data_IF_919649569419
#
_entry.id   IF_919649569419
#
_cell.length_a   1.000
_cell.length_b   1.000
_cell.length_c   1.000
_cell.angle_alpha   90.00
_cell.angle_beta   90.00
_cell.angle_gamma   90.00
#
_symmetry.space_group_name_H-M   'P 1'
#
loop_
_entity.id
_entity.type
_entity.pdbx_description
1 polymer ?
#
# COMPACT_ATOMS: atom_id res chain seq x y z
N UNK A 1 49.64 4.54 47.41
CA UNK A 1 47.96 5.24 46.36
C UNK A 1 47.91 4.13 44.92
N UNK A 2 46.79 3.45 45.01
CA UNK A 2 46.65 2.62 43.94
C UNK A 2 46.20 4.17 42.76
N UNK A 3 46.74 3.89 41.76
CA UNK A 3 46.32 5.00 40.34
C UNK A 3 44.84 4.45 39.72
N UNK A 4 43.73 5.23 39.77
CA UNK A 4 42.60 5.39 38.96
C UNK A 4 42.86 5.24 37.57
N UNK A 5 42.49 4.23 37.05
CA UNK A 5 42.29 4.24 35.48
C UNK A 5 41.12 5.21 35.60
N UNK A 6 40.67 5.91 34.64
CA UNK A 6 39.17 6.19 34.12
C UNK A 6 38.63 5.14 33.29
N UNK A 7 38.49 4.83 33.49
CA UNK A 7 37.44 4.13 31.93
C UNK A 7 35.75 4.63 31.95
N UNK A 8 36.44 5.73 30.95
CA UNK A 8 35.46 5.83 30.03
C UNK A 8 34.58 5.41 28.85
N UNK A 9 34.15 4.37 28.42
CA UNK A 9 33.94 4.12 27.39
C UNK A 9 32.52 4.96 26.91
N UNK A 10 32.68 5.96 26.06
CA UNK A 10 31.80 6.47 25.18
C UNK A 10 31.22 5.55 24.29
N UNK A 11 30.42 4.68 25.13
CA UNK A 11 29.82 4.02 23.72
C UNK A 11 29.00 5.49 22.97
N UNK A 12 29.58 5.90 22.08
CA UNK A 12 28.13 6.10 20.51
C UNK A 12 27.51 5.30 20.08
N UNK A 13 26.58 5.50 20.61
CA UNK A 13 25.16 4.71 20.02
C UNK A 13 25.02 5.44 18.89
N UNK A 14 25.62 4.93 17.57
CA UNK A 14 25.11 5.25 16.01
C UNK A 14 23.71 5.31 16.19
N UNK A 15 23.29 6.78 16.12
CA UNK A 15 21.74 7.19 16.22
C UNK A 15 21.55 6.66 14.87
N UNK A 16 21.32 5.56 14.52
CA UNK A 16 20.48 5.39 13.17
C UNK A 16 18.77 4.91 13.10
N UNK A 17 18.61 5.67 12.37
CA UNK A 17 17.00 6.09 11.77
C UNK A 17 16.30 5.65 10.61
N UNK A 18 14.65 5.47 10.66
CA UNK A 18 14.63 4.43 9.06
C UNK A 18 14.22 5.77 7.90
N UNK A 19 14.10 6.03 7.20
CA UNK A 19 13.22 6.69 6.07
C UNK A 19 13.09 5.72 5.22
N UNK A 20 11.80 6.44 4.35
CA UNK A 20 11.40 5.51 3.27
C UNK A 20 11.21 5.89 1.74
N UNK A 21 11.16 5.01 1.09
CA UNK A 21 11.05 5.22 -0.60
C UNK A 21 9.70 4.38 -1.00
N UNK A 22 9.07 5.90 -1.62
CA UNK A 22 7.41 4.96 -1.98
C UNK A 22 7.01 5.27 -3.35
N UNK A 23 6.72 4.69 -3.77
CA UNK A 23 6.15 4.30 -5.33
C UNK A 23 4.97 3.61 -5.34
N UNK A 24 4.23 4.39 -6.21
CA UNK A 24 2.60 3.37 -6.73
C UNK A 24 2.75 3.76 -8.28
N UNK A 25 1.65 2.42 -8.86
CA UNK A 25 1.55 1.86 -9.98
C UNK A 25 0.06 1.56 -10.09
N UNK A 26 -0.63 2.47 -11.18
CA UNK A 26 -2.33 1.69 -11.22
C UNK A 26 -2.67 1.46 -12.57
N UNK A 27 -3.61 0.46 -12.77
CA UNK A 27 -3.85 0.35 -13.73
C UNK A 27 -5.78 -0.23 -13.93
N UNK A 28 -6.56 0.67 -14.64
CA UNK A 28 -8.04 0.46 -14.75
C UNK A 28 -8.48 -0.79 -15.44
N UNK A 29 -9.30 -1.42 -14.77
CA UNK A 29 -9.90 -2.10 -16.13
C UNK A 29 -10.08 -1.89 -17.16
N UNK A 30 -10.26 -3.19 -18.00
CA UNK A 30 -10.71 -2.69 -19.66
C UNK A 30 -9.63 -1.98 -20.30
N UNK A 31 -8.58 -1.48 -19.92
CA UNK A 31 -7.27 -1.02 -20.78
C UNK A 31 -6.44 -1.98 -20.92
N UNK A 32 -6.22 -2.24 -22.17
CA UNK A 32 -4.61 -3.08 -22.64
C UNK A 32 -3.74 -2.81 -21.85
N UNK A 33 -2.83 -3.49 -21.15
CA UNK A 33 -1.23 -4.03 -20.80
C UNK A 33 -0.69 -2.40 -22.45
N UNK A 34 -0.39 -1.06 -22.07
CA UNK A 34 0.59 -1.05 -22.70
C UNK A 34 2.07 -1.11 -22.77
N UNK A 35 2.54 -1.05 -23.38
CA UNK A 35 4.26 -1.22 -23.51
C UNK A 35 4.70 -0.42 -22.18
N UNK A 36 5.68 -0.74 -21.53
CA UNK A 36 6.32 -0.15 -20.33
C UNK A 36 6.79 1.47 -20.80
N UNK A 37 6.36 2.64 -20.76
CA UNK A 37 7.21 3.74 -20.73
C UNK A 37 7.42 4.13 -19.35
N UNK A 38 9.23 4.03 -19.46
CA UNK A 38 9.92 4.45 -18.22
C UNK A 38 9.55 5.93 -17.68
N UNK A 39 9.05 5.99 -16.42
CA UNK A 39 8.49 7.68 -15.68
C UNK A 39 7.39 7.31 -16.09
N UNK A 40 6.86 6.85 -16.69
CA UNK A 40 4.75 7.52 -16.78
C UNK A 40 3.97 5.98 -16.10
N UNK A 41 4.37 5.23 -16.04
CA UNK A 41 3.66 4.02 -15.14
C UNK A 41 3.62 4.15 -14.05
N UNK A 42 4.31 4.59 -13.04
CA UNK A 42 4.06 4.99 -11.68
C UNK A 42 3.81 6.54 -10.95
N UNK A 43 3.30 6.34 -9.61
CA UNK A 43 3.52 7.96 -9.26
C UNK A 43 4.68 7.25 -8.18
N UNK A 44 5.27 8.91 -7.72
CA UNK A 44 6.55 8.96 -6.86
C UNK A 44 5.60 9.86 -5.59
N UNK A 45 5.76 9.58 -4.37
CA UNK A 45 5.93 10.19 -3.34
C UNK A 45 6.71 11.34 -3.63
N UNK A 46 7.79 11.72 -3.44
CA UNK A 46 8.47 13.04 -3.56
C UNK A 46 7.81 14.02 -4.74
N UNK A 47 7.12 13.70 -5.47
CA UNK A 47 6.60 14.44 -6.35
C UNK A 47 5.31 15.57 -6.05
N UNK A 48 4.91 15.00 -4.38
CA UNK A 48 4.09 15.38 -3.69
C UNK A 48 4.19 16.53 -2.75
N UNK A 49 5.86 16.59 -2.12
CA UNK A 49 6.27 17.69 -1.73
C UNK A 49 6.43 18.86 -2.36
N UNK A 50 6.91 18.95 -3.90
CA UNK A 50 6.59 20.10 -4.43
C UNK A 50 5.21 20.57 -5.05
N UNK A 51 3.83 20.09 -4.94
CA UNK A 51 2.78 20.49 -4.90
C UNK A 51 2.15 20.65 -3.62
N UNK A 52 2.30 20.93 -3.05
CA UNK A 52 0.83 20.81 -1.88
C UNK A 52 -0.47 20.89 -1.52
N UNK A 53 -0.66 20.83 -2.90
CA UNK A 53 -2.19 20.25 -2.80
C UNK A 53 -2.29 19.05 -2.61
N UNK A 54 -3.01 18.34 -1.87
CA UNK A 54 -3.08 16.77 -1.42
C UNK A 54 -3.84 16.42 -2.55
N UNK A 55 -3.72 15.40 -2.78
CA UNK A 55 -4.35 13.94 -3.97
C UNK A 55 -5.73 14.61 -4.24
N UNK A 56 -6.80 15.12 -3.27
CA UNK A 56 -7.58 14.50 -3.07
C UNK A 56 -8.60 16.13 -3.73
N UNK A 57 -7.64 17.08 -3.48
CA UNK A 57 -7.60 18.77 -3.83
C UNK A 57 -7.21 18.76 -5.77
N UNK A 58 -6.83 17.75 -6.10
CA UNK A 58 -6.43 17.48 -7.36
C UNK A 58 -7.48 17.69 -8.51
N UNK A 59 -7.82 17.92 -8.80
CA UNK A 59 -9.26 18.16 -10.01
C UNK A 59 -9.44 16.82 -11.28
N UNK A 60 -8.30 16.14 -10.85
CA UNK A 60 -8.24 14.99 -11.63
C UNK A 60 -8.38 13.71 -10.90
N UNK A 61 -9.46 12.95 -11.05
CA UNK A 61 -9.20 11.30 -10.77
C UNK A 61 -8.18 10.79 -11.10
N UNK A 62 -7.83 9.96 -10.08
CA UNK A 62 -6.32 9.05 -10.90
C UNK A 62 -7.23 8.07 -11.86
N UNK A 63 -5.77 7.54 -12.12
CA UNK A 63 -6.56 6.69 -13.84
C UNK A 63 -6.11 5.22 -12.96
N UNK A 64 -7.09 4.79 -11.84
CA UNK A 64 -6.67 3.43 -11.13
C UNK A 64 -8.22 3.04 -11.46
N UNK A 65 -9.34 3.01 -12.27
CA UNK A 65 -10.61 3.18 -12.32
C UNK A 65 -11.46 3.07 -11.04
N UNK A 66 -12.10 2.28 -10.22
CA UNK A 66 -12.74 2.03 -9.09
C UNK A 66 -11.47 2.52 -7.89
N UNK A 67 -10.39 1.99 -7.77
CA UNK A 67 -9.24 2.21 -7.09
C UNK A 67 -9.04 3.09 -6.56
N UNK A 68 -8.16 3.47 -5.25
CA UNK A 68 -7.85 4.78 -4.89
C UNK A 68 -6.59 4.47 -4.36
N UNK A 69 -5.36 5.32 -3.90
CA UNK A 69 -4.24 4.80 -3.17
C UNK A 69 -3.53 6.19 -2.66
N UNK A 70 -2.70 6.23 -2.32
CA UNK A 70 -2.16 7.59 -1.25
C UNK A 70 -0.97 6.79 -0.78
N UNK A 71 0.13 8.09 -0.42
CA UNK A 71 1.36 8.04 0.41
C UNK A 71 1.46 9.44 0.51
N UNK A 72 1.86 9.74 1.60
CA UNK A 72 2.10 11.49 2.73
C UNK A 72 2.88 11.04 3.78
N UNK A 73 3.73 11.97 3.64
CA UNK A 73 4.57 12.21 5.07
C UNK A 73 3.12 12.40 6.29
N UNK A 74 3.58 12.29 7.56
CA UNK A 74 3.18 12.51 8.82
C UNK A 74 3.20 13.55 9.12
N UNK A 75 2.87 14.39 9.41
CA UNK A 75 3.49 15.94 10.12
C UNK A 75 4.66 16.29 9.68
N UNK A 76 4.64 16.40 8.28
CA UNK A 76 5.92 16.58 7.30
C UNK A 76 7.17 15.94 7.66
N UNK A 77 6.84 15.22 8.39
CA UNK A 77 8.54 14.11 8.37
C UNK A 77 8.36 13.17 7.71
N UNK A 78 9.60 13.46 7.09
CA UNK A 78 10.54 12.13 6.19
C UNK A 78 10.26 10.95 6.39
N UNK A 79 10.49 10.82 8.52
CA UNK A 79 11.38 9.64 8.64
C UNK A 79 9.54 8.91 9.49
N UNK A 80 8.60 9.45 8.93
CA UNK A 80 7.27 9.33 9.59
C UNK A 80 6.37 9.17 8.45
N UNK A 81 5.84 7.94 7.73
CA UNK A 81 5.23 8.27 6.30
C UNK A 81 3.56 6.98 6.25
N UNK A 82 2.69 7.47 5.85
CA UNK A 82 1.39 6.96 5.81
C UNK A 82 1.38 6.69 4.63
N UNK A 83 0.85 5.61 4.30
CA UNK A 83 0.44 4.78 2.63
C UNK A 83 -0.59 4.02 2.52
N UNK A 84 -1.10 4.00 1.42
CA UNK A 84 -2.13 3.01 1.79
C UNK A 84 -3.10 2.83 0.39
N UNK A 85 -4.09 2.18 0.11
CA UNK A 85 -5.47 2.33 -1.02
C UNK A 85 -6.45 1.10 -0.19
N UNK A 86 -7.41 1.71 -1.44
CA UNK A 86 -9.21 1.29 -1.41
C UNK A 86 -9.43 1.07 -2.16
N UNK A 87 -10.44 -0.45 -2.36
CA UNK A 87 -10.71 -1.08 -3.43
C UNK A 87 -12.40 -0.50 -3.72
N UNK A 88 -12.87 0.59 -4.87
CA UNK A 88 -14.38 0.69 -4.40
C UNK A 88 -14.84 -0.34 -5.14
N UNK A 89 -16.13 -0.87 -4.31
CA UNK A 89 -17.08 -2.21 -4.37
C UNK A 89 -17.88 -2.26 -5.48
N UNK A 90 -17.36 -2.49 -6.68
CA UNK A 90 -18.12 -2.51 -7.67
C UNK A 90 -19.78 -3.05 -7.88
N UNK A 91 -20.35 -3.68 -7.13
CA UNK A 91 -21.39 -3.77 -7.22
C UNK A 91 -22.78 -2.60 -6.63
N UNK A 92 -21.73 -1.49 -6.49
CA UNK A 92 -22.83 0.34 -6.04
C UNK A 92 -22.86 0.64 -7.36
N UNK A 93 -22.22 0.15 -8.35
CA UNK A 93 -22.39 0.81 -10.03
C UNK A 93 -24.17 0.08 -10.25
N UNK A 94 -24.17 -0.96 -10.20
CA UNK A 94 -25.95 -1.31 -9.79
C UNK A 94 -26.94 -0.48 -8.94
N UNK A 95 -26.81 0.22 -8.46
CA UNK A 95 -27.24 1.38 -7.87
C UNK A 95 -26.76 3.15 -7.97
N UNK A 96 -26.70 2.86 -9.27
CA UNK A 96 -26.12 4.29 -10.14
C UNK A 96 -25.24 4.51 -9.40
N UNK A 97 -24.35 4.61 -8.35
CA UNK A 97 -23.02 5.30 -7.23
C UNK A 97 -21.68 4.86 -8.58
N UNK A 98 -20.98 5.97 -8.42
CA UNK A 98 -19.63 5.51 -9.09
C UNK A 98 -18.76 5.01 -7.37
N UNK A 99 -18.47 3.63 -7.44
CA UNK A 99 -17.55 3.24 -6.34
C UNK A 99 -16.05 4.18 -6.42
N UNK A 100 -15.69 4.70 -7.27
CA UNK A 100 -14.35 5.32 -7.31
C UNK A 100 -14.32 6.74 -6.45
N UNK A 101 -15.88 7.37 -6.11
CA UNK A 101 -15.71 8.77 -5.36
C UNK A 101 -15.16 8.37 -3.98
N UNK A 102 -15.86 6.86 -3.54
CA UNK A 102 -15.81 6.53 -2.38
C UNK A 102 -13.93 6.55 -1.76
N UNK A 103 -13.82 5.56 -2.54
CA UNK A 103 -12.50 4.85 -2.36
C UNK A 103 -11.54 6.23 -2.60
N UNK A 104 -11.96 7.33 -3.28
CA UNK A 104 -10.61 8.09 -3.65
C UNK A 104 -10.73 9.33 -2.47
N UNK A 105 -12.02 9.64 -2.05
CA UNK A 105 -12.26 10.53 -0.77
C UNK A 105 -11.64 10.05 0.32
N UNK A 106 -12.15 8.45 0.45
CA UNK A 106 -11.53 8.05 1.65
C UNK A 106 -9.55 8.06 1.33
N UNK A 107 -9.29 7.69 0.83
CA UNK A 107 -7.50 7.96 0.39
C UNK A 107 -7.27 8.91 0.66
N UNK A 108 -7.75 10.18 -0.09
CA UNK A 108 -7.46 11.83 0.22
C UNK A 108 -7.65 11.99 1.88
N UNK A 109 -8.92 11.85 2.70
CA UNK A 109 -8.65 11.85 3.62
C UNK A 109 -7.67 11.65 4.40
N UNK A 110 -7.24 10.28 4.37
CA UNK A 110 -6.51 9.82 5.09
C UNK A 110 -4.76 10.56 4.96
N UNK A 111 -4.78 10.82 3.56
CA UNK A 111 -3.51 11.67 2.94
C UNK A 111 -3.09 12.70 3.67
N UNK A 112 -4.98 13.25 3.59
CA UNK A 112 -4.94 14.81 4.37
C UNK A 112 -4.35 14.97 6.12
N UNK A 113 -5.54 14.07 6.47
CA UNK A 113 -5.32 14.18 8.22
C UNK A 113 -4.15 13.64 8.67
N UNK A 114 -2.81 12.87 7.81
CA UNK A 114 -1.94 12.20 8.30
C UNK A 114 -0.63 13.49 7.87
N UNK A 115 -0.44 14.42 7.06
CA UNK A 115 0.33 14.83 6.85
C UNK A 115 0.19 16.02 7.34
N UNK A 116 -1.15 16.89 8.05
CA UNK A 116 -1.48 18.19 9.20
C UNK A 116 -1.18 17.17 10.64
N UNK A 117 -0.85 16.24 10.52
CA UNK A 117 -0.99 15.92 12.08
C UNK A 117 0.20 16.39 12.96
N UNK A 118 0.03 17.44 13.99
CA UNK A 118 1.26 17.96 15.05
C UNK A 118 1.03 16.64 16.15
N UNK A 119 2.78 17.28 16.75
CA UNK A 119 3.08 16.60 17.79
C UNK A 119 3.23 14.73 17.50
N UNK A 120 3.82 14.23 16.75
CA UNK A 120 4.05 13.17 16.43
C UNK A 120 4.51 11.85 17.22
N UNK A 121 5.70 12.74 17.86
CA UNK A 121 6.36 12.09 19.26
C UNK A 121 5.38 11.69 20.52
N UNK A 122 4.48 12.72 20.41
CA UNK A 122 3.77 12.42 21.86
C UNK A 122 2.40 11.65 21.27
N UNK A 123 1.85 12.14 19.97
CA UNK A 123 0.80 11.71 19.76
C UNK A 123 0.56 11.00 18.24
N UNK A 124 1.27 9.52 18.48
CA UNK A 124 1.92 8.92 17.27
C UNK A 124 0.61 8.98 16.20
N UNK A 125 1.04 9.09 15.25
CA UNK A 125 -0.35 8.33 13.43
C UNK A 125 -0.23 6.87 14.00
N UNK A 126 -1.60 6.65 13.76
CA UNK A 126 -1.48 5.06 14.22
C UNK A 126 -2.77 4.93 12.59
N UNK A 127 -3.08 3.80 11.98
CA UNK A 127 -3.55 3.49 11.09
C UNK A 127 -5.07 3.19 11.28
N UNK A 128 -5.39 2.67 12.21
CA UNK A 128 -6.96 2.49 12.68
C UNK A 128 -7.45 4.34 12.92
N UNK A 129 -6.72 4.75 13.93
CA UNK A 129 -7.43 5.72 14.24
C UNK A 129 -7.80 6.54 12.77
N UNK A 130 -6.80 7.38 12.22
CA UNK A 130 -6.83 7.45 10.68
C UNK A 130 -7.37 7.34 9.96
N UNK A 131 -7.88 5.73 9.66
CA UNK A 131 -9.16 5.20 8.92
C UNK A 131 -9.99 5.93 9.41
N UNK A 132 -10.79 5.88 10.44
CA UNK A 132 -11.98 6.36 11.42
C UNK A 132 -11.89 7.55 11.29
N UNK A 133 -10.86 8.50 11.14
CA UNK A 133 -11.26 9.75 11.04
C UNK A 133 -11.72 9.76 9.55
N UNK A 134 -11.38 9.27 8.70
CA UNK A 134 -10.97 9.90 7.19
C UNK A 134 -12.80 9.29 6.75
N UNK A 135 -12.94 8.02 7.58
CA UNK A 135 -14.16 7.60 7.05
C UNK A 135 -15.22 8.43 7.49
N UNK A 136 -15.20 9.13 9.08
CA UNK A 136 -16.14 9.90 9.95
C UNK A 136 -16.76 10.82 8.82
N UNK A 137 -15.47 11.65 8.11
CA UNK A 137 -15.34 12.62 7.36
C UNK A 137 -16.28 12.45 6.04
N UNK A 138 -15.71 11.43 5.65
CA UNK A 138 -16.60 10.38 4.40
C UNK A 138 -17.97 10.30 4.68
N UNK A 139 -18.46 10.16 5.68
CA UNK A 139 -19.65 9.73 5.99
C UNK A 139 -20.56 10.97 6.09
N UNK A 140 -20.09 12.24 6.72
CA UNK A 140 -20.21 13.70 7.06
C UNK A 140 -20.37 14.17 5.47
N UNK A 141 -19.49 13.47 4.49
CA UNK A 141 -19.67 14.49 3.55
C UNK A 141 -20.91 14.49 2.53
N UNK A 142 -21.94 15.62 2.75
CA UNK A 142 -23.13 15.61 1.21
C UNK A 142 -22.12 15.14 0.03
N UNK A 143 -21.55 15.40 -0.46
CA UNK A 143 -21.19 15.14 -1.51
C UNK A 143 -20.97 13.78 -2.25
N UNK A 144 -20.73 12.99 -1.65
CA UNK A 144 -20.65 11.41 -1.10
C UNK A 144 -22.00 10.49 -1.00
N UNK A 145 -22.87 10.56 -1.96
CA UNK A 145 -24.45 10.17 -1.19
C UNK A 145 -24.02 9.00 -1.02
N UNK A 146 -23.76 8.03 -1.58
CA UNK A 146 -23.35 5.87 -0.92
C UNK A 146 -22.01 6.08 -1.40
N UNK A 147 -21.92 4.63 -1.69
CA UNK A 147 -20.84 3.75 -1.72
C UNK A 147 -19.91 3.05 -1.10
N UNK A 148 -19.12 2.41 -1.56
CA UNK A 148 -18.05 1.88 -0.29
C UNK A 148 -17.21 1.26 -0.83
N UNK A 149 -15.82 0.74 0.15
CA UNK A 149 -14.66 0.38 -0.08
C UNK A 149 -13.92 -0.70 0.99
N UNK A 150 -13.13 -1.39 0.41
CA UNK A 150 -12.06 -1.68 1.36
C UNK A 150 -11.43 -0.61 1.14
N UNK A 151 -10.10 -0.99 2.72
CA UNK A 151 -9.22 -0.16 3.20
C UNK A 151 -7.96 -0.99 3.33
N UNK A 152 -6.73 -1.00 3.04
CA UNK A 152 -5.41 -1.41 3.48
C UNK A 152 -4.51 -0.45 3.59
N UNK A 153 -4.12 0.02 4.44
CA UNK A 153 -2.68 1.04 5.11
C UNK A 153 -1.94 0.71 6.02
N UNK A 154 -0.76 1.31 6.13
CA UNK A 154 0.45 1.57 6.90
C UNK A 154 0.72 2.57 7.50
N UNK A 155 1.01 3.08 8.29
CA UNK A 155 1.55 3.84 8.87
C UNK A 155 3.27 3.61 9.75
N UNK A 156 3.86 4.28 9.16
CA UNK A 156 5.41 3.93 9.82
C UNK A 156 6.32 5.00 10.98
N UNK A 157 7.57 4.69 11.68
CA UNK A 157 7.90 5.89 11.86
C UNK A 157 9.34 5.68 12.13
N UNK A 158 10.50 6.28 12.27
CA UNK A 158 11.69 6.52 12.45
C UNK A 158 12.46 5.14 13.29
N UNK A 159 11.81 4.48 13.88
CA UNK A 159 12.26 3.26 14.40
C UNK A 159 12.18 1.96 13.56
N UNK A 160 11.86 2.38 12.16
CA UNK A 160 11.43 0.85 11.27
C UNK A 160 10.29 0.48 11.69
N UNK A 161 9.28 0.59 12.46
CA UNK A 161 8.03 -0.28 12.58
C UNK A 161 7.09 0.57 11.83
N UNK A 162 6.15 -0.61 11.53
CA UNK A 162 5.35 -0.46 10.68
C UNK A 162 4.04 -0.77 11.40
N UNK A 163 2.79 -0.02 11.46
CA UNK A 163 2.02 -0.77 12.00
C UNK A 163 0.67 -0.57 11.02
N UNK A 164 0.20 -1.76 10.85
CA UNK A 164 -1.05 -1.41 9.41
C UNK A 164 -2.22 -1.66 9.94
N UNK A 165 -3.23 -1.26 8.88
CA UNK A 165 -5.00 -1.51 9.43
C UNK A 165 -5.46 -2.42 7.77
N UNK A 166 -6.06 -3.65 7.59
CA UNK A 166 -6.31 -4.26 6.56
C UNK A 166 -8.21 -4.05 7.15
N UNK A 167 -9.00 -4.18 6.30
CA UNK A 167 -10.20 -4.26 5.91
C UNK A 167 -10.88 -4.65 4.32
N UNK A 168 -11.22 -5.97 4.22
CA UNK A 168 -11.61 -6.36 3.24
C UNK A 168 -10.62 -7.21 2.59
N UNK A 169 -10.34 -7.69 1.32
CA UNK A 169 -9.76 -8.97 0.36
C UNK A 169 -8.31 -7.86 -0.34
N UNK A 170 -8.46 -6.16 -0.37
CA UNK A 170 -6.77 -5.55 -0.21
C UNK A 170 -6.47 -6.29 0.85
N UNK A 171 -4.61 -5.47 0.23
CA UNK A 171 -4.06 -5.90 1.28
C UNK A 171 -2.52 -6.06 1.18
N UNK A 172 -1.43 -6.66 2.13
CA UNK A 172 -0.72 -6.46 2.00
C UNK A 172 1.11 -7.33 2.12
N UNK A 173 1.82 -7.38 1.26
CA UNK A 173 3.29 -8.38 1.88
C UNK A 173 4.70 -8.02 1.98
N UNK A 174 5.30 -7.94 2.68
CA UNK A 174 6.12 -7.32 3.54
C UNK A 174 7.50 -8.74 3.08
N UNK A 175 8.33 -8.11 1.95
CA UNK A 175 9.44 -9.56 1.77
C UNK A 175 10.90 -8.48 2.35
N UNK A 176 11.43 -10.04 2.55
CA UNK A 176 12.57 -10.05 2.79
C UNK A 176 13.62 -10.35 1.67
N UNK A 177 15.18 -10.26 1.85
CA UNK A 177 15.76 -11.11 0.51
C UNK A 177 15.27 -12.46 0.41
N UNK A 178 14.53 -12.42 -0.86
CA UNK A 178 14.59 -14.09 -1.38
C UNK A 178 13.15 -14.80 -0.59
N UNK A 179 12.61 -14.06 -0.09
CA UNK A 179 11.29 -14.61 0.92
C UNK A 179 9.99 -13.58 1.24
N UNK A 180 9.06 -14.38 1.22
CA UNK A 180 7.59 -13.19 1.86
C UNK A 180 7.80 -13.52 3.46
N UNK A 181 7.97 -12.46 4.50
CA UNK A 181 8.09 -12.31 5.33
C UNK A 181 7.02 -12.13 6.10
N UNK A 182 5.67 -11.27 5.85
CA UNK A 182 4.75 -11.26 6.46
C UNK A 182 3.45 -10.99 5.10
N UNK A 183 1.98 -11.11 5.34
CA UNK A 183 1.32 -11.06 4.66
C UNK A 183 0.23 -10.54 5.70
N UNK A 184 -1.42 -9.90 4.87
CA UNK A 184 -1.94 -9.75 5.53
C UNK A 184 -3.01 -10.87 5.30
N UNK A 185 -4.20 -11.20 6.25
CA UNK A 185 -5.26 -12.04 5.87
C UNK A 185 -6.61 -11.50 4.80
N UNK A 186 -6.99 -12.24 3.74
CA UNK A 186 -8.07 -10.97 3.44
C UNK A 186 -9.16 -11.82 4.73
N UNK A 187 -10.41 -10.74 4.45
CA UNK A 187 -11.58 -10.27 5.63
C UNK A 187 -13.00 -10.72 4.30
N UNK A 188 -13.26 -11.42 4.27
CA UNK A 188 -14.45 -11.61 3.29
C UNK A 188 -15.72 -12.40 3.78
N UNK A 189 -17.17 -12.13 3.57
CA UNK A 189 -17.88 -12.74 4.29
C UNK A 189 -18.28 -14.46 3.81
N UNK A 190 -18.18 -14.36 2.36
CA UNK A 190 -18.10 -15.43 1.39
C UNK A 190 -17.55 -14.92 -0.16
N UNK A 191 -16.86 -16.20 -0.77
CA UNK A 191 -16.26 -16.07 -1.73
C UNK A 191 -16.78 -14.36 -2.74
N UNK A 192 -15.74 -13.68 -2.79
CA UNK A 192 -15.81 -12.42 -3.74
C UNK A 192 -16.42 -11.29 -2.75
N UNK A 193 -16.88 -11.32 -1.85
CA UNK A 193 -17.68 -10.59 -1.24
C UNK A 193 -16.69 -10.04 -0.11
N UNK A 194 -16.46 -9.04 0.05
CA UNK A 194 -14.86 -8.31 1.08
C UNK A 194 -15.69 -7.44 2.16
N UNK A 195 -15.14 -7.46 3.06
CA UNK A 195 -15.48 -6.24 4.18
C UNK A 195 -15.19 -5.11 3.85
N UNK A 196 -16.45 -4.59 3.97
CA UNK A 196 -16.39 -3.38 3.19
C UNK A 196 -16.76 -1.72 3.64
N UNK A 197 -16.54 -0.71 3.75
CA UNK A 197 -16.59 0.99 4.59
C UNK A 197 -17.77 1.00 3.67
N UNK A 198 -18.79 1.41 4.26
CA UNK A 198 -19.94 1.75 3.26
C UNK A 198 -20.76 3.20 3.59
N UNK A 199 -21.26 3.75 3.18
CA UNK A 199 -22.08 4.54 3.04
C UNK A 199 -23.54 4.47 2.62
N UNK A 200 -24.30 3.76 3.08
CA UNK A 200 -25.58 3.40 2.72
C UNK A 200 -27.17 4.26 2.71
N UNK A 201 -27.53 4.56 2.09
CA UNK A 201 -28.70 5.53 2.03
C UNK A 201 -29.61 5.15 2.84
N UNK A 202 -30.61 6.41 3.30
CA UNK A 202 -31.16 5.72 4.33
C UNK A 202 -32.80 5.18 3.55
N UNK A 203 -32.95 5.43 2.50
CA UNK A 203 -34.22 5.09 1.80
C UNK A 203 -33.64 3.40 1.74
N UNK A 204 -32.68 2.77 0.94
CA UNK A 204 -32.34 1.82 0.62
C UNK A 204 -31.43 0.93 2.11
N UNK A 205 -31.37 1.30 3.29
CA UNK A 205 -31.66 0.94 4.61
C UNK A 205 -33.09 0.28 4.95
N UNK A 206 -33.88 1.12 4.62
CA UNK A 206 -34.98 0.78 4.45
C UNK A 206 -36.19 -0.14 3.96
N UNK A 207 -35.27 -0.33 2.83
CA UNK A 207 -35.95 -1.01 2.20
C UNK A 207 -35.32 -2.73 2.55
N UNK A 208 -33.92 -2.61 2.52
CA UNK A 208 -33.26 -3.99 3.19
C UNK A 208 -33.78 -4.28 4.29
N UNK A 209 -34.20 -3.04 4.94
CA UNK A 209 -35.43 -3.96 5.95
C UNK A 209 -36.71 -4.57 6.27
N UNK A 210 -36.82 -4.07 5.27
CA UNK A 210 -38.48 -4.24 4.57
C UNK A 210 -38.50 -6.11 3.90
N UNK A 211 -37.41 -6.01 3.25
CA UNK A 211 -37.04 -7.42 2.91
C UNK A 211 -36.19 -8.68 2.83
N UNK A 212 -36.35 -8.05 4.72
CA UNK A 212 -35.20 -8.79 5.62
C UNK A 212 -34.35 -8.92 5.32
N UNK A 213 -33.40 -8.54 4.33
CA UNK A 213 -31.69 -8.77 3.88
C UNK A 213 -30.75 -7.72 5.00
N UNK A 214 -29.87 -7.90 4.87
CA UNK A 214 -29.05 -7.26 5.32
C UNK A 214 -27.66 -6.42 4.29
N UNK A 215 -27.33 -5.49 4.68
CA UNK A 215 -26.00 -4.82 3.69
C UNK A 215 -25.17 -5.31 5.09
N UNK A 216 -23.71 -5.18 4.06
CA UNK A 216 -22.53 -5.07 4.46
C UNK A 216 -21.49 -3.84 4.69
N UNK A 217 -21.82 -3.30 6.31
CA UNK A 217 -21.42 -2.19 6.51
C UNK A 217 -20.43 -2.40 7.45
N UNK A 218 -18.92 -2.53 7.38
CA UNK A 218 -18.09 -2.74 9.06
C UNK A 218 -17.54 -1.23 8.73
N UNK A 219 -17.11 -0.95 10.30
CA UNK A 219 -17.12 -0.35 10.45
C UNK A 219 -14.84 0.18 10.36
N UNK A 220 -13.88 0.97 10.76
CA UNK A 220 -12.83 1.20 10.86
C UNK A 220 -12.35 0.13 12.39
N UNK A 221 -13.23 -0.11 13.16
CA UNK A 221 -13.21 -0.91 14.35
C UNK A 221 -12.91 -2.71 13.93
N UNK A 222 -13.30 -3.00 12.75
CA UNK A 222 -13.35 -4.19 12.17
C UNK A 222 -12.01 -4.24 11.44
N UNK A 223 -11.46 -3.76 11.19
CA UNK A 223 -10.08 -3.68 10.61
C UNK A 223 -9.03 -4.41 11.49
N UNK A 224 -8.51 -5.65 11.03
CA UNK A 224 -7.36 -6.33 11.18
C UNK A 224 -5.95 -5.37 11.71
N UNK A 225 -5.64 -4.75 12.48
CA UNK A 225 -4.44 -4.27 13.18
C UNK A 225 -3.34 -4.99 13.29
N UNK A 226 -1.89 -5.14 12.54
CA UNK A 226 -0.63 -5.95 12.52
C UNK A 226 0.22 -4.66 13.29
N UNK A 227 1.05 -4.71 13.60
CA UNK A 227 2.43 -4.46 13.91
C UNK A 227 4.14 -5.51 13.38
N UNK A 228 4.83 -4.30 12.57
CA UNK A 228 6.10 -5.16 11.77
C UNK A 228 7.58 -4.52 12.56
N UNK A 229 8.00 -5.02 12.80
CA UNK A 229 9.49 -4.84 12.68
C UNK A 229 10.05 -4.72 11.67
N UNK A 230 10.29 -3.87 10.75
CA UNK A 230 11.34 -4.20 9.40
C UNK A 230 12.49 -3.63 9.35
N UNK A 231 13.03 -4.44 8.53
CA UNK A 231 14.69 -4.00 8.45
C UNK A 231 15.36 -3.49 7.24
N UNK A 232 16.64 -3.31 7.45
CA UNK A 232 17.14 -2.30 6.10
C UNK A 232 16.69 -3.84 4.73
N UNK A 233 16.14 -2.39 3.92
CA UNK A 233 15.81 -3.38 2.91
C UNK A 233 14.46 -3.90 2.71
N UNK A 234 13.72 -3.97 3.82
CA UNK A 234 12.38 -4.62 3.72
C UNK A 234 11.69 -3.75 2.60
N UNK A 235 11.03 -4.40 2.02
CA UNK A 235 10.09 -4.28 1.04
C UNK A 235 8.96 -4.23 1.55
N UNK A 236 7.89 -3.46 2.13
CA UNK A 236 6.17 -3.55 2.13
C UNK A 236 5.22 -3.61 0.96
N UNK A 237 4.58 -4.27 0.22
CA UNK A 237 3.62 -3.96 -0.78
C UNK A 237 2.53 -4.05 -0.76
N UNK A 238 1.96 -3.06 -0.65
CA UNK A 238 0.04 -2.93 -0.49
C UNK A 238 -0.90 -3.09 -1.90
N UNK A 239 -1.61 -4.01 -2.43
CA UNK A 239 -2.40 -4.20 -3.51
C UNK A 239 -3.85 -4.35 -3.16
N UNK A 240 -4.88 -4.27 -4.17
CA UNK A 240 -6.09 -4.52 -4.58
C UNK A 240 -6.14 -5.82 -4.95
N UNK A 241 -7.48 -6.67 -4.70
CA UNK A 241 -7.53 -7.92 -5.32
C UNK A 241 -7.32 -8.05 -6.75
N UNK A 242 -7.77 -7.23 -7.57
CA UNK A 242 -6.87 -7.50 -8.74
C UNK A 242 -5.57 -7.99 -8.80
N UNK A 243 -4.48 -7.62 -8.29
CA UNK A 243 -3.16 -8.42 -8.25
C UNK A 243 -3.51 -9.64 -6.90
N UNK A 244 -4.21 -9.65 -6.13
CA UNK A 244 -4.02 -11.14 -5.69
C UNK A 244 -5.23 -12.07 -5.82
N UNK A 245 -6.30 -11.79 -6.43
CA UNK A 245 -6.59 -13.13 -7.43
C UNK A 245 -6.10 -13.44 -8.48
N UNK A 246 -5.14 -12.34 -9.01
CA UNK A 246 -4.52 -12.87 -10.33
C UNK A 246 -3.32 -13.28 -10.21
N UNK A 247 -2.39 -13.04 -9.04
CA UNK A 247 -0.79 -13.18 -8.42
C UNK A 247 -1.05 -14.33 -6.90
N UNK A 248 -0.20 -15.49 -6.46
CA UNK A 248 0.09 -15.55 -5.19
C UNK A 248 1.18 -15.03 -4.57
N UNK A 249 1.28 -14.88 -3.32
CA UNK A 249 2.20 -14.56 -2.88
C UNK A 249 3.75 -15.08 -3.60
N UNK A 250 3.86 -16.23 -3.75
CA UNK A 250 5.11 -16.76 -4.68
C UNK A 250 5.12 -15.81 -5.93
N UNK A 251 3.97 -15.86 -6.64
CA UNK A 251 3.71 -15.55 -7.94
C UNK A 251 4.61 -13.77 -7.72
N UNK A 252 4.02 -13.38 -7.09
CA UNK A 252 4.56 -11.71 -6.65
C UNK A 252 5.99 -11.72 -5.91
N UNK A 253 6.94 -12.67 -5.17
CA UNK A 253 7.69 -12.98 -4.76
C UNK A 253 8.97 -12.69 -5.80
N UNK A 254 8.52 -13.75 -6.94
CA UNK A 254 9.66 -14.17 -8.27
C UNK A 254 9.51 -12.58 -8.77
N UNK A 255 8.61 -11.92 -9.32
CA UNK A 255 8.52 -10.50 -9.68
C UNK A 255 9.36 -9.27 -9.17
N UNK A 256 9.32 -9.49 -7.54
CA UNK A 256 10.37 -8.76 -7.22
C UNK A 256 11.54 -9.36 -6.75
N UNK A 257 11.58 -10.84 -6.68
CA UNK A 257 13.24 -11.06 -6.71
C UNK A 257 13.75 -10.21 -8.02
N UNK A 258 13.34 -10.84 -9.39
CA UNK A 258 14.00 -10.84 -10.74
C UNK A 258 14.43 -9.13 -10.77
N UNK A 259 13.08 -8.15 -10.47
CA UNK A 259 14.19 -6.75 -10.47
C UNK A 259 14.97 -6.62 -9.58
N UNK A 260 15.01 -7.17 -8.05
CA UNK A 260 16.03 -6.82 -7.06
C UNK A 260 17.57 -7.97 -7.66
N UNK A 261 17.28 -8.61 -8.20
CA UNK A 261 18.40 -9.33 -8.38
C UNK A 261 18.92 -8.68 -9.70
N UNK A 262 18.25 -8.72 -10.84
CA UNK A 262 19.07 -7.88 -12.57
C UNK A 262 19.42 -6.38 -11.56
N UNK A 263 18.40 -5.46 -10.80
CA UNK A 263 19.36 -4.19 -10.17
C UNK A 263 20.18 -4.68 -9.39
N UNK A 264 20.91 -5.55 -8.85
CA UNK A 264 22.04 -6.41 -7.92
C UNK A 264 21.92 -5.72 -6.68
N UNK A 265 20.21 -5.35 -6.04
CA UNK A 265 20.02 -5.43 -4.69
C UNK A 265 19.87 -6.33 -4.23
N UNK A 266 19.99 -7.23 -4.86
CA UNK A 266 19.84 -9.03 -4.34
C UNK A 266 20.45 -9.91 -4.54
N UNK A 267 21.39 -10.63 -4.05
CA UNK A 267 22.16 -11.78 -4.64
C UNK A 267 22.19 -12.81 -3.95
N UNK A 268 22.82 -13.77 -4.55
CA UNK A 268 23.21 -14.95 -4.09
C UNK A 268 24.36 -15.23 -3.79
N UNK A 269 23.79 -15.95 -2.12
CA UNK A 269 25.47 -16.26 -1.30
C UNK A 269 25.14 -17.48 -1.24
N UNK A 270 26.47 -18.15 -1.93
CA UNK A 270 26.71 -19.53 -1.54
C UNK A 270 27.63 -19.97 -0.49
N UNK A 271 27.23 -20.49 0.44
CA UNK A 271 27.76 -21.45 1.62
C UNK A 271 27.53 -22.47 1.98
N UNK A 272 28.34 -23.18 3.08
CA UNK A 272 28.30 -24.66 3.31
C UNK A 272 26.97 -25.58 3.50
N UNK A 273 26.26 -24.35 3.47
CA UNK A 273 24.47 -24.86 4.37
C UNK A 273 23.55 -24.91 2.78
N UNK A 274 24.14 -24.10 1.82
CA UNK A 274 23.17 -23.74 0.39
C UNK A 274 23.56 -22.47 -0.08
N UNK A 275 22.40 -22.34 -1.17
CA UNK A 275 22.29 -20.73 -1.66
C UNK A 275 21.31 -19.69 -0.91
N UNK A 276 21.90 -18.75 -0.47
CA UNK A 276 20.99 -17.89 0.32
C UNK A 276 21.21 -16.80 -0.21
N UNK A 277 19.48 -15.82 -0.57
CA UNK A 277 19.29 -14.36 -1.58
C UNK A 277 20.04 -13.76 -0.09
N UNK A 278 20.77 -12.52 -0.49
CA UNK A 278 21.70 -11.78 0.33
C UNK A 278 21.17 -10.30 -0.20
N UNK A 279 20.76 -9.18 0.73
CA UNK A 279 20.95 -7.32 0.41
C UNK A 279 22.32 -6.90 0.53
N UNK A 280 22.03 -5.90 -1.22
CA UNK A 280 23.05 -5.21 -0.88
C UNK A 280 23.03 -4.02 -0.27
N UNK A 281 23.34 -4.22 0.87
CA UNK A 281 23.16 -2.56 1.51
C UNK A 281 23.83 -1.42 0.88
N UNK A 282 24.72 -1.52 0.68
CA UNK A 282 25.16 -0.39 0.17
C UNK A 282 24.15 0.41 -1.13
N UNK A 283 24.18 -0.64 -2.48
CA UNK A 283 23.25 0.25 -2.85
C UNK A 283 21.72 0.06 -2.81
N UNK A 284 21.02 -0.22 -1.91
CA UNK A 284 19.60 0.31 -0.87
C UNK A 284 20.11 1.86 -0.42
N UNK A 285 21.16 1.81 0.77
CA UNK A 285 21.57 2.90 1.18
C UNK A 285 21.32 3.86 0.29
N UNK A 286 21.57 4.28 -0.97
CA UNK A 286 21.71 4.79 -2.10
C UNK A 286 20.55 5.30 -2.78
N UNK A 287 19.45 5.07 -2.61
CA UNK A 287 18.43 4.76 -3.33
C UNK A 287 17.83 6.26 -2.54
N UNK A 288 17.38 7.31 -3.40
CA UNK A 288 17.58 8.94 -3.43
C UNK A 288 16.47 8.90 -2.77
N UNK A 289 16.26 9.80 -1.71
CA UNK A 289 14.78 9.98 -1.12
C UNK A 289 14.13 10.67 -1.65
N UNK A 290 14.51 11.86 -2.95
CA UNK A 290 13.86 12.70 -3.37
C UNK A 290 14.16 12.21 -4.74
N UNK A 291 13.35 12.60 -5.97
CA UNK A 291 13.14 12.35 -7.23
C UNK A 291 13.51 13.41 -8.48
N UNK A 292 14.50 14.07 -8.31
CA UNK A 292 14.60 15.02 -9.50
C UNK A 292 13.75 14.19 -10.90
N UNK A 293 13.01 14.91 -11.64
CA UNK A 293 12.28 14.46 -13.13
C UNK A 293 13.17 13.88 -13.83
N UNK A 294 14.37 13.76 -14.26
CA UNK A 294 15.28 13.39 -14.81
C UNK A 294 15.90 11.54 -14.33
N UNK A 295 15.63 11.43 -12.92
CA UNK A 295 16.01 9.87 -11.96
C UNK A 295 14.79 9.11 -12.53
N UNK A 296 13.46 9.60 -12.70
CA UNK A 296 12.36 8.78 -12.57
C UNK A 296 12.29 7.43 -13.03
N UNK A 297 13.29 6.73 -14.44
CA UNK A 297 13.00 5.58 -14.63
C UNK A 297 14.07 4.76 -14.25
N UNK A 298 15.03 4.96 -13.07
CA UNK A 298 15.54 4.12 -12.61
C UNK A 298 15.37 3.94 -10.80
N UNK A 299 14.04 4.96 -10.43
CA UNK A 299 13.30 4.52 -9.14
C UNK A 299 13.14 3.13 -8.72
N UNK A 300 13.65 2.47 -7.83
CA UNK A 300 13.06 1.23 -7.72
C UNK A 300 11.78 0.73 -7.22
N UNK A 301 11.34 1.80 -6.31
CA UNK A 301 9.91 1.34 -5.75
C UNK A 301 8.77 1.00 -6.60
N UNK A 302 9.12 2.43 -7.96
CA UNK A 302 8.36 2.54 -8.94
C UNK A 302 8.49 1.54 -9.95
N UNK A 303 9.57 1.04 -10.15
CA UNK A 303 10.16 -0.39 -10.98
C UNK A 303 9.59 -1.38 -10.45
N UNK A 304 9.42 -1.85 -9.22
CA UNK A 304 8.79 -2.98 -8.26
C UNK A 304 7.44 -2.53 -8.79
N UNK A 305 6.55 -1.76 -8.51
CA UNK A 305 5.00 -1.63 -8.54
C UNK A 305 4.68 -1.40 -9.74
N UNK A 306 5.21 -0.80 -10.74
CA UNK A 306 4.85 -1.44 -12.61
C UNK A 306 4.68 -2.32 -12.36
N UNK A 307 5.74 -3.37 -12.21
CA UNK A 307 6.24 -4.81 -12.47
C UNK A 307 4.94 -5.82 -12.16
N UNK A 308 4.63 -5.22 -11.01
CA UNK A 308 3.46 -6.28 -10.08
C UNK A 308 2.18 -5.94 -10.45
N UNK A 309 2.21 -4.66 -11.10
CA UNK A 309 0.84 -4.41 -11.75
C UNK A 309 0.65 -4.61 -12.78
N UNK A 310 1.79 -4.96 -13.99
CA UNK A 310 1.45 -5.23 -15.39
C UNK A 310 1.53 -7.00 -15.37
N UNK A 311 2.38 -7.38 -14.25
CA UNK A 311 2.16 -9.55 -13.97
C UNK A 311 0.62 -9.49 -14.05
N UNK A 312 0.00 -8.78 -13.03
CA UNK A 312 -1.09 -8.84 -12.42
C UNK A 312 -2.01 -8.63 -13.46
N UNK A 313 -2.21 -7.83 -14.30
CA UNK A 313 -2.77 -7.21 -15.03
C UNK A 313 -2.74 -8.19 -16.86
N UNK A 314 -1.12 -9.01 -16.61
CA UNK A 314 -1.37 -10.13 -17.59
C UNK A 314 -1.93 -11.04 -17.09
N UNK A 315 -1.73 -11.19 -16.15
CA UNK A 315 -2.08 -12.45 -15.51
C UNK A 315 -4.27 -12.70 -15.79
N UNK A 316 -4.12 -11.44 -15.28
CA UNK A 316 -6.02 -11.25 -15.42
C UNK A 316 -6.81 -11.37 -16.54
N UNK A 317 -5.98 -11.47 -17.24
CA UNK A 317 -6.13 -11.44 -19.27
C UNK A 317 -5.89 -12.42 -19.83
N UNK A 318 -5.33 -13.31 -19.22
CA UNK A 318 -4.79 -14.78 -19.63
C UNK A 318 -6.08 -15.38 -19.37
N UNK A 319 -6.70 -15.89 -20.37
CA UNK A 319 -7.72 -17.13 -20.27
C UNK A 319 -7.33 -18.32 -19.84
N UNK A 320 -6.35 -18.88 -20.13
CA UNK A 320 -5.63 -20.57 -19.84
C UNK A 320 -5.04 -19.98 -18.28
N UNK A 321 -4.59 -19.11 -17.60
CA UNK A 321 -4.23 -19.16 -15.96
C UNK A 321 -4.75 -19.53 -14.90
N UNK A 322 -4.24 -20.18 -14.49
CA UNK A 322 -4.91 -20.80 -13.16
C UNK A 322 -4.34 -20.00 -12.00
N UNK A 323 -4.89 -18.83 -11.97
CA UNK A 323 -4.73 -17.96 -10.62
C UNK A 323 -5.16 -18.12 -9.53
N UNK A 324 -4.97 -17.07 -8.03
CA UNK A 324 -5.51 -17.82 -7.15
C UNK A 324 -7.18 -17.70 -6.99
N UNK A 325 -7.68 -16.84 -7.59
CA UNK A 325 -9.33 -16.50 -7.84
C UNK A 325 -9.61 -17.70 -8.88
N UNK A 326 -9.59 -18.17 -9.91
CA UNK A 326 -9.80 -19.75 -11.17
C UNK A 326 -9.71 -20.90 -10.04
N UNK A 327 -9.07 -20.86 -8.90
CA UNK A 327 -8.91 -21.94 -7.87
C UNK A 327 -9.95 -21.95 -7.05
N UNK A 328 -10.38 -20.75 -6.72
CA UNK A 328 -10.96 -20.64 -5.56
C UNK A 328 -12.85 -20.46 -6.24
N UNK A 329 -12.59 -19.97 -7.16
CA UNK A 329 -14.00 -20.43 -8.20
C UNK A 329 -14.21 -22.02 -8.28
N UNK A 330 -13.39 -22.56 -8.73
CA UNK A 330 -13.46 -24.18 -8.84
C UNK A 330 -13.43 -25.67 -7.81
N UNK A 331 -12.83 -24.62 -6.31
CA UNK A 331 -13.57 -24.88 -5.21
C UNK A 331 -15.04 -24.20 -4.58
N UNK A 332 -15.57 -23.62 -4.79
CA UNK A 332 -16.47 -22.83 -4.73
C UNK A 332 -17.68 -23.35 -5.27
N UNK A 333 -17.55 -23.16 -6.72
CA UNK A 333 -17.93 -23.11 -7.41
C UNK A 333 -18.43 -24.13 -8.57
N UNK A 334 -17.62 -25.42 -8.79
CA UNK A 334 -17.23 -26.46 -9.63
C UNK A 334 -18.10 -26.50 -10.93
N UNK A 335 -19.18 -26.29 -10.38
CA UNK A 335 -20.19 -26.14 -12.21
C UNK A 335 -19.85 -25.05 -13.12
N UNK A 336 -19.18 -24.03 -12.83
CA UNK A 336 -19.34 -22.58 -13.45
C UNK A 336 -18.28 -22.72 -14.13
N UNK A 337 -17.42 -23.97 -14.55
CA UNK A 337 -16.52 -23.93 -15.66
C UNK A 337 -15.67 -22.71 -15.34
N UNK A 338 -15.43 -22.04 -14.65
CA UNK A 338 -14.32 -20.73 -15.09
C UNK A 338 -13.07 -21.26 -14.97
N UNK A 339 -12.11 -20.24 -16.38
CA UNK A 339 -11.38 -20.67 -16.83
C UNK A 339 -10.82 -18.81 -16.78
N UNK A 340 -9.25 -18.96 -16.71
CA UNK A 340 -8.36 -17.62 -16.85
C UNK A 340 -8.89 -17.21 -15.49
N UNK A 341 -7.49 -15.94 -15.21
CA UNK A 341 -7.57 -14.65 -14.47
C UNK A 341 -8.81 -14.18 -14.47
N UNK A 342 -8.62 -13.16 -13.65
CA UNK A 342 -9.79 -12.35 -13.26
C UNK A 342 -9.52 -10.89 -13.71
N UNK A 343 -9.73 -10.04 -14.93
CA UNK A 343 -9.88 -8.74 -15.04
C UNK A 343 -10.20 -7.99 -14.03
N UNK A 344 -9.41 -7.31 -13.25
CA UNK A 344 -9.63 -6.23 -13.04
C UNK A 344 -9.32 -4.39 -12.59
N UNK A 345 -9.31 -3.35 -11.79
CA UNK A 345 -8.62 -2.83 -11.45
C UNK A 345 -7.97 -3.04 -11.02
N UNK A 346 -6.42 -2.02 -10.61
CA UNK A 346 -5.65 -2.58 -10.07
C UNK A 346 -4.67 -1.40 -9.46
N UNK A 347 -4.45 -1.20 -8.07
CA UNK A 347 -3.57 -0.29 -7.25
C UNK A 347 -2.40 -1.33 -6.35
N UNK A 348 -1.48 -0.55 -6.85
CA UNK A 348 -0.03 -1.46 -5.67
C UNK A 348 0.96 0.08 -5.31
N UNK A 349 0.91 -0.26 -4.02
CA UNK A 349 2.47 0.61 -3.81
C UNK A 349 3.31 -0.25 -2.75
N UNK A 350 4.32 0.55 -3.03
CA UNK A 350 5.46 0.17 -2.73
C UNK A 350 6.29 0.98 -1.99
N UNK A 351 6.87 0.43 -0.98
CA UNK A 351 7.72 1.13 -0.20
C UNK A 351 8.78 0.24 0.70
N UNK A 352 10.07 0.58 0.42
CA UNK A 352 11.47 0.31 1.10
C UNK A 352 11.66 0.75 2.16
N UNK A 353 12.06 0.20 3.18
CA UNK A 353 12.64 1.01 4.50
C UNK A 353 14.41 0.62 4.12
N UNK A 354 14.83 2.04 3.96
CA UNK A 354 16.13 2.45 4.31
C UNK A 354 16.58 2.71 5.91
N UNK A 355 17.39 2.24 6.33
CA UNK A 355 18.09 2.37 8.04
C UNK A 355 19.62 3.66 7.41
N UNK A 356 19.23 4.74 7.98
CA UNK A 356 20.49 5.73 7.75
C UNK A 356 21.00 5.92 9.27
N UNK A 357 22.08 6.68 8.92
CA UNK A 357 22.91 7.64 10.19
C UNK A 357 21.71 8.41 10.06
N UNK A 358 21.44 8.92 11.88
CA UNK A 358 20.20 10.35 12.35
C UNK A 358 20.83 10.79 11.47
N UNK A 359 20.59 11.86 10.81
CA UNK A 359 20.46 13.68 10.42
C UNK A 359 19.95 14.45 11.44
N UNK A 360 20.79 15.15 11.73
CA UNK A 360 20.12 16.32 12.72
C UNK A 360 18.92 17.04 11.66
N UNK A 361 17.78 16.32 11.16
CA UNK A 361 17.08 16.99 10.27
C UNK A 361 16.25 18.26 11.44
N UNK A 362 16.67 19.21 11.08
CA UNK A 362 15.50 20.42 11.78
C UNK A 362 14.46 20.42 10.90
N UNK A 363 12.84 20.49 11.83
CA UNK A 363 11.89 20.55 10.33
C UNK A 363 11.92 21.80 9.64
N UNK A 364 11.83 21.59 8.51
CA UNK A 364 11.35 22.65 7.60
C UNK A 364 10.33 23.40 7.98
N UNK A 365 10.77 24.81 8.54
CA UNK A 365 9.74 25.69 8.48
C UNK A 365 9.08 25.83 7.84
N UNK A 366 7.63 25.55 7.17
CA UNK A 366 7.00 26.17 6.34
C UNK A 366 6.97 27.84 6.72
N UNK A 367 7.76 28.19 5.35
CA UNK A 367 7.42 29.72 5.14
C UNK A 367 5.79 30.25 4.77
N UNK A 368 5.24 30.69 5.83
CA UNK A 368 3.60 31.20 5.43
C UNK A 368 3.49 32.41 4.47
#
# INVERSE_FOLDING_TARGET
MPLRIPTSYSTSSNDTSFTYRIAAASAPKGVSPRPPKPGRDYWNYASTHENPSPPYLRSTKQDSGEDAFFATTVGGSSNHVAFGLADGVGGWQDQGVDPSEFSQALCGLMAGSANIQENIEENPCKPQPLLQQAYDAVMNNPRIAAGGCTASLGVTNRQGSIETANLGDSGYLVFGPGKVARRSESQTHAFNTPYQLSKVPAQLQKQYKIFGSTYFSETPADADVSTHQLKHGDIVLFATDGVWDNLSAQDTLQVVSRIMEEGGYWFKSHNFDGAETMLNDTLIRQLPRAIDDKIQESYLPGQLAAAVMREAKLAGLDRRREGPFAREVKQHYPSEGWEGGKPDDIAVVVCIAVEEAASDEKPIKAKL
#
